data_IF_756235997521
#
_entry.id   IF_756235997521
#
_cell.length_a   1.000
_cell.length_b   1.000
_cell.length_c   1.000
_cell.angle_alpha   90.00
_cell.angle_beta   90.00
_cell.angle_gamma   90.00
#
_symmetry.space_group_name_H-M   'P 1'
#
loop_
_entity.id
_entity.type
_entity.pdbx_description
1 polymer ?
#
# COMPACT_ATOMS: atom_id res chain seq x y z
N UNK A 1 -9.00 -23.41 34.56
CA UNK A 1 -10.10 -22.56 34.17
C UNK A 1 -10.35 -20.92 33.89
N UNK A 2 -9.93 -20.56 35.09
CA UNK A 2 -9.91 -19.02 34.55
C UNK A 2 -8.77 -18.44 34.11
N UNK A 3 -7.40 -19.25 33.96
CA UNK A 3 -6.26 -19.09 33.30
C UNK A 3 -6.34 -19.21 31.81
N UNK A 4 -7.47 -20.36 30.96
CA UNK A 4 -7.55 -20.63 29.71
C UNK A 4 -8.54 -19.63 29.52
N UNK A 5 -9.10 -19.22 29.96
CA UNK A 5 -10.28 -18.14 29.62
C UNK A 5 -10.02 -16.23 29.31
N UNK A 6 -9.08 -16.51 30.29
CA UNK A 6 -7.70 -15.58 30.28
C UNK A 6 -7.39 -15.46 28.92
N UNK A 7 -6.35 -16.55 29.01
CA UNK A 7 -5.80 -16.54 27.83
C UNK A 7 -6.32 -16.59 26.28
N UNK A 8 -7.80 -17.26 26.07
CA UNK A 8 -8.86 -16.99 25.10
C UNK A 8 -8.67 -15.63 25.30
N UNK A 9 -9.92 -14.71 26.05
CA UNK A 9 -9.44 -13.04 25.89
C UNK A 9 -8.57 -12.66 25.39
N UNK A 10 -6.86 -12.94 25.77
CA UNK A 10 -6.20 -12.53 25.57
C UNK A 10 -6.00 -12.59 24.03
N UNK A 11 -6.21 -13.57 23.31
CA UNK A 11 -5.78 -14.09 22.19
C UNK A 11 -7.32 -13.31 21.08
N UNK A 12 -8.15 -12.80 21.61
CA UNK A 12 -8.92 -11.48 21.15
C UNK A 12 -8.91 -10.36 21.42
N UNK A 13 -7.51 -9.62 22.40
CA UNK A 13 -7.15 -8.72 22.41
C UNK A 13 -5.92 -8.58 21.86
N UNK A 14 -4.63 -9.84 21.08
CA UNK A 14 -3.96 -9.42 20.27
C UNK A 14 -4.83 -8.16 19.18
N UNK A 15 -4.22 -7.60 18.61
CA UNK A 15 -4.01 -6.67 17.36
C UNK A 15 -3.97 -7.73 16.41
N UNK A 16 -4.91 -8.77 16.30
CA UNK A 16 -5.15 -9.53 14.38
C UNK A 16 -4.46 -7.95 13.97
N UNK A 17 -3.31 -7.97 13.22
CA UNK A 17 -2.72 -7.58 12.55
C UNK A 17 -3.91 -7.30 11.04
N UNK A 18 -5.07 -6.84 11.30
CA UNK A 18 -6.03 -6.91 9.88
C UNK A 18 -6.03 -6.01 9.58
N UNK A 19 -5.36 -6.97 8.00
CA UNK A 19 -4.98 -5.99 7.08
C UNK A 19 -6.60 -5.71 6.35
N UNK A 20 -6.61 -4.32 6.68
CA UNK A 20 -7.84 -3.81 6.23
C UNK A 20 -8.10 -3.17 5.24
N UNK A 21 -8.09 -4.56 3.88
CA UNK A 21 -8.82 -4.05 2.93
C UNK A 21 -10.39 -3.93 2.72
N UNK A 22 -10.50 -2.62 2.44
CA UNK A 22 -11.66 -2.11 2.17
C UNK A 22 -12.43 -1.43 0.83
N UNK A 23 -13.35 -1.56 0.00
CA UNK A 23 -13.70 -1.10 -1.36
C UNK A 23 -13.96 0.39 -0.90
N UNK A 24 -13.37 1.28 -1.63
CA UNK A 24 -14.00 2.66 -2.33
C UNK A 24 -14.68 2.66 -3.20
N UNK A 25 -15.99 3.65 -2.86
CA UNK A 25 -17.26 3.67 -4.10
C UNK A 25 -17.53 4.58 -4.36
N UNK A 26 -17.22 4.93 -5.26
CA UNK A 26 -18.19 6.87 -5.77
C UNK A 26 -19.39 6.58 -7.12
N UNK A 27 -20.61 7.42 -6.41
CA UNK A 27 -21.72 6.66 -7.15
C UNK A 27 -22.29 7.99 -7.24
N UNK A 28 -23.22 8.53 -7.68
CA UNK A 28 -24.29 9.57 -7.81
C UNK A 28 -25.19 9.68 -6.79
N UNK A 29 -25.16 10.71 -6.01
CA UNK A 29 -26.49 10.82 -5.02
C UNK A 29 -27.70 10.28 -5.27
N UNK A 30 -27.88 11.20 -6.30
CA UNK A 30 -29.44 11.17 -6.38
C UNK A 30 -29.71 10.12 -8.05
N UNK A 31 -31.06 9.98 -8.09
CA UNK A 31 -31.11 8.79 -9.42
C UNK A 31 -32.60 8.39 -9.33
N UNK A 32 -32.99 8.42 -10.91
CA UNK A 32 -34.57 8.05 -11.09
C UNK A 32 -34.54 6.82 -11.48
N UNK A 33 -35.59 6.35 -11.85
CA UNK A 33 -35.95 5.26 -13.01
C UNK A 33 -35.58 5.94 -14.26
N UNK A 34 -34.94 4.61 -15.20
CA UNK A 34 -34.64 5.03 -16.81
C UNK A 34 -32.90 5.73 -16.63
N UNK A 35 -32.68 6.11 -15.15
CA UNK A 35 -31.03 7.12 -15.77
C UNK A 35 -30.16 5.75 -15.80
N UNK A 36 -28.99 6.19 -16.74
CA UNK A 36 -27.88 5.28 -16.59
C UNK A 36 -26.75 6.08 -15.65
N UNK A 37 -26.37 5.08 -15.02
CA UNK A 37 -25.22 5.85 -13.76
C UNK A 37 -24.44 4.82 -14.12
N UNK A 38 -22.92 5.78 -13.81
CA UNK A 38 -21.64 4.50 -13.58
C UNK A 38 -21.39 5.09 -12.05
N UNK A 39 -20.97 3.43 -11.60
CA UNK A 39 -20.17 3.36 -10.15
C UNK A 39 -18.83 3.43 -10.45
N UNK A 40 -18.35 3.84 -10.04
CA UNK A 40 -16.45 3.63 -9.76
C UNK A 40 -16.49 3.03 -8.18
N UNK A 41 -15.49 1.78 -8.35
CA UNK A 41 -14.75 1.20 -7.52
C UNK A 41 -13.73 1.02 -7.45
N UNK A 42 -12.92 1.03 -5.92
CA UNK A 42 -11.20 0.73 -5.87
C UNK A 42 -11.29 -0.69 -4.46
N UNK A 43 -10.33 -1.30 -4.70
CA UNK A 43 -10.11 -2.12 -3.51
C UNK A 43 -8.90 -1.61 -3.37
N UNK A 44 -8.75 -1.19 -1.70
CA UNK A 44 -7.98 -0.30 -1.21
C UNK A 44 -7.45 -1.12 0.43
N UNK A 45 -6.26 -1.02 0.47
CA UNK A 45 -5.69 -1.62 1.59
C UNK A 45 -4.67 -0.38 2.44
N UNK A 46 -4.47 -0.54 3.86
CA UNK A 46 -4.07 0.42 4.33
C UNK A 46 -2.12 0.22 4.46
N UNK A 47 -1.26 -0.53 3.82
CA UNK A 47 -0.41 -1.24 4.28
C UNK A 47 0.16 -1.64 2.71
N UNK A 48 1.51 -2.00 2.64
CA UNK A 48 1.95 -2.94 1.56
C UNK A 48 2.75 -3.96 2.63
N UNK A 49 2.22 -5.47 2.25
CA UNK A 49 3.34 -6.01 2.81
C UNK A 49 3.52 -7.02 2.03
N UNK A 50 4.28 -7.02 0.48
CA UNK A 50 4.11 -7.70 -0.59
C UNK A 50 5.57 -7.34 -1.11
N UNK A 51 5.99 -8.25 -1.53
CA UNK A 51 7.29 -8.26 -2.76
C UNK A 51 6.74 -8.40 -3.78
N UNK A 52 5.68 -8.49 -4.35
CA UNK A 52 5.47 -8.42 -5.85
C UNK A 52 4.78 -7.04 -6.32
N UNK A 53 5.70 -6.52 -6.57
CA UNK A 53 5.80 -5.11 -7.37
C UNK A 53 4.90 -4.92 -8.35
N UNK A 54 3.69 -4.18 -8.40
CA UNK A 54 2.48 -4.25 -9.75
C UNK A 54 3.61 -3.10 -10.96
N UNK A 55 4.41 -2.76 -10.85
CA UNK A 55 5.27 -1.56 -12.00
C UNK A 55 6.52 -2.00 -11.38
N UNK A 56 7.13 -2.42 -12.39
CA UNK A 56 8.62 -2.83 -12.56
C UNK A 56 8.91 -2.06 -13.88
N UNK A 57 10.09 -1.32 -13.74
CA UNK A 57 10.16 -0.70 -15.01
C UNK A 57 11.22 -1.19 -15.89
N UNK A 58 11.37 -1.01 -17.15
CA UNK A 58 12.12 -1.33 -18.21
C UNK A 58 13.84 -1.04 -17.73
N UNK A 59 14.67 -1.51 -17.65
CA UNK A 59 16.11 -2.23 -16.89
C UNK A 59 16.27 -2.79 -15.86
N UNK A 60 14.94 -3.08 -15.50
CA UNK A 60 14.63 -4.22 -14.35
C UNK A 60 14.56 -5.72 -14.97
N UNK A 61 15.45 -6.64 -14.49
CA UNK A 61 15.76 -7.74 -14.93
C UNK A 61 14.89 -8.53 -13.50
N UNK A 62 13.44 -9.70 -13.62
CA UNK A 62 13.48 -10.21 -12.01
C UNK A 62 14.11 -11.66 -12.45
N UNK A 63 15.17 -12.28 -11.42
CA UNK A 63 16.16 -13.07 -11.72
C UNK A 63 15.05 -14.42 -10.74
N UNK A 64 14.25 -14.05 -9.76
CA UNK A 64 13.67 -15.35 -9.39
C UNK A 64 12.73 -14.25 -8.65
N UNK A 65 11.42 -15.51 -8.16
CA UNK A 65 9.74 -14.81 -7.38
C UNK A 65 9.97 -15.12 -5.71
N UNK A 66 10.99 -15.93 -5.78
CA UNK A 66 10.85 -16.76 -4.16
C UNK A 66 11.92 -16.88 -3.45
N UNK A 67 13.20 -16.38 -2.66
CA UNK A 67 12.62 -14.76 -2.78
C UNK A 67 12.71 -14.02 -4.09
N UNK A 68 12.36 -12.34 -3.51
CA UNK A 68 12.65 -11.88 -5.02
C UNK A 68 13.59 -11.56 -5.28
N UNK A 69 14.63 -11.88 -6.54
CA UNK A 69 15.44 -10.87 -6.77
C UNK A 69 15.55 -10.45 -7.96
N UNK A 70 15.70 -8.92 -8.11
CA UNK A 70 15.45 -8.09 -8.91
C UNK A 70 17.30 -7.76 -9.53
N UNK A 71 17.26 -8.08 -10.70
CA UNK A 71 18.76 -7.24 -11.49
C UNK A 71 18.70 -6.46 -11.94
N UNK A 72 19.50 -4.60 -11.90
CA UNK A 72 19.60 -4.09 -13.28
C UNK A 72 20.09 -4.04 -14.13
N UNK A 73 19.75 -3.99 -15.23
CA UNK A 73 20.14 -4.07 -16.20
C UNK A 73 20.69 -2.70 -16.90
N UNK A 74 21.25 -2.35 -18.16
CA UNK A 74 22.38 -1.39 -18.77
C UNK A 74 21.94 0.05 -18.52
N UNK A 75 20.94 0.00 -17.72
CA UNK A 75 19.89 1.51 -17.54
C UNK A 75 20.10 1.50 -16.26
N UNK A 76 20.15 2.65 -15.59
CA UNK A 76 20.48 3.29 -14.86
C UNK A 76 18.87 3.92 -14.47
N UNK A 77 18.66 3.86 -13.06
CA UNK A 77 17.24 4.60 -12.77
C UNK A 77 16.28 3.49 -12.51
N UNK A 78 16.25 2.33 -13.18
CA UNK A 78 15.33 1.71 -13.29
C UNK A 78 14.62 1.46 -11.71
N UNK A 79 13.14 0.72 -11.42
CA UNK A 79 12.92 0.87 -10.15
C UNK A 79 11.70 -0.44 -10.45
N UNK A 80 10.73 -0.84 -9.52
CA UNK A 80 10.51 -1.75 -8.83
C UNK A 80 9.38 -0.56 -8.03
N UNK A 81 7.29 -0.36 -7.97
CA UNK A 81 7.60 0.16 -7.44
C UNK A 81 6.13 -0.31 -7.11
N UNK A 82 5.05 0.26 -6.01
CA UNK A 82 3.79 0.35 -5.67
C UNK A 82 3.01 1.57 -5.83
N UNK A 83 2.13 1.58 -6.73
CA UNK A 83 1.13 2.84 -6.41
C UNK A 83 0.64 2.96 -4.96
N UNK A 84 0.23 4.16 -4.63
CA UNK A 84 0.00 4.51 -3.20
C UNK A 84 -0.63 5.99 -3.24
N UNK A 85 -1.45 6.12 -2.26
CA UNK A 85 -2.03 7.26 -1.96
C UNK A 85 -1.52 7.28 -0.65
N UNK A 86 -0.81 9.19 -0.67
CA UNK A 86 -0.72 9.26 0.91
C UNK A 86 -1.51 10.08 1.85
N UNK A 87 -1.83 9.18 2.80
CA UNK A 87 -2.78 9.59 3.46
C UNK A 87 -2.69 9.80 5.10
N UNK A 88 -1.65 10.03 5.42
CA UNK A 88 -0.80 10.19 6.41
C UNK A 88 0.18 11.58 6.89
N UNK A 89 0.54 11.66 7.63
CA UNK A 89 1.40 12.63 7.47
C UNK A 89 2.85 11.70 8.34
N UNK A 90 2.60 10.36 8.03
CA UNK A 90 4.00 9.70 8.62
C UNK A 90 4.09 8.39 8.23
N UNK A 91 5.05 7.85 6.90
CA UNK A 91 5.36 6.58 6.44
C UNK A 91 6.36 6.18 6.58
N UNK A 92 6.24 4.52 6.93
CA UNK A 92 7.39 3.78 7.43
C UNK A 92 7.47 3.13 6.67
N UNK A 93 8.96 2.83 5.98
CA UNK A 93 8.88 1.98 4.65
C UNK A 93 10.60 0.82 5.45
N UNK A 94 9.54 -0.33 5.20
CA UNK A 94 10.84 -1.48 5.48
C UNK A 94 11.44 -2.89 4.28
N UNK A 95 12.11 -2.48 4.16
CA UNK A 95 12.91 -3.07 3.30
C UNK A 95 13.78 -4.65 4.14
N UNK A 96 13.64 -6.09 3.99
CA UNK A 96 14.34 -6.77 4.23
C UNK A 96 14.80 -7.53 3.10
N UNK A 97 16.16 -7.53 3.80
CA UNK A 97 16.91 -8.26 2.17
C UNK A 97 18.13 -8.25 1.84
N UNK A 98 19.22 -8.25 0.74
CA UNK A 98 20.36 -8.18 0.60
C UNK A 98 20.87 -7.32 -0.80
N UNK A 99 22.07 -6.69 -0.73
CA UNK A 99 22.25 -6.10 -1.93
C UNK A 99 23.56 -6.48 -2.42
N UNK A 100 23.80 -6.30 -3.69
CA UNK A 100 25.03 -6.61 -4.16
C UNK A 100 25.65 -5.65 -4.91
N UNK A 101 26.09 -4.69 -4.73
CA UNK A 101 25.70 -3.61 -5.28
C UNK A 101 27.31 -2.84 -5.44
N UNK A 102 27.75 -1.86 -6.67
CA UNK A 102 28.94 -1.05 -6.96
C UNK A 102 28.23 -0.01 -6.06
N UNK A 103 29.70 0.67 -5.39
CA UNK A 103 29.48 1.46 -4.02
C UNK A 103 29.22 3.29 -4.55
N UNK A 104 29.42 3.13 -6.07
CA UNK A 104 28.91 4.34 -7.04
C UNK A 104 27.30 4.10 -7.48
N UNK A 105 27.09 3.47 -7.39
CA UNK A 105 25.07 3.10 -7.59
C UNK A 105 24.37 3.34 -6.35
N UNK A 106 23.11 3.09 -7.07
CA UNK A 106 22.06 4.07 -5.87
C UNK A 106 21.33 3.15 -5.57
N UNK A 107 21.15 2.00 -5.66
CA UNK A 107 19.74 1.05 -5.07
C UNK A 107 19.63 1.45 -3.42
N UNK A 108 18.02 1.63 -3.37
CA UNK A 108 17.80 1.72 -2.19
C UNK A 108 15.89 1.90 -2.15
N UNK A 109 15.55 2.73 -1.14
CA UNK A 109 14.06 3.00 -1.16
C UNK A 109 14.15 4.44 -2.00
N UNK A 110 13.04 3.99 -2.33
CA UNK A 110 12.59 5.52 -3.52
C UNK A 110 11.16 5.42 -3.52
N UNK A 111 10.74 7.32 -3.16
CA UNK A 111 9.46 7.36 -3.50
C UNK A 111 9.32 8.43 -3.99
N UNK A 112 8.40 8.61 -5.25
CA UNK A 112 7.77 8.95 -6.16
C UNK A 112 6.43 9.92 -6.19
N UNK A 113 6.42 11.74 -6.58
CA UNK A 113 5.73 11.86 -6.55
C UNK A 113 5.46 12.95 -8.28
N UNK A 114 4.43 13.97 -8.26
CA UNK A 114 4.43 14.23 -9.58
C UNK A 114 3.82 13.64 -10.79
N UNK A 115 4.14 13.15 -11.77
CA UNK A 115 4.04 12.93 -13.01
C UNK A 115 4.97 11.79 -13.66
N UNK A 116 4.74 11.03 -12.79
CA UNK A 116 5.98 9.64 -12.62
C UNK A 116 5.55 9.03 -13.39
N UNK A 117 5.93 8.59 -14.74
CA UNK A 117 6.11 7.65 -16.03
C UNK A 117 6.71 6.03 -15.48
N UNK A 118 5.79 5.23 -15.53
CA UNK A 118 5.99 4.11 -14.60
C UNK A 118 7.02 3.23 -15.41
N UNK A 119 6.90 3.50 -16.92
CA UNK A 119 7.53 3.16 -17.85
C UNK A 119 8.66 3.34 -18.49
N UNK A 120 9.23 4.08 -18.03
CA UNK A 120 10.59 4.66 -18.33
C UNK A 120 11.53 5.07 -16.96
N UNK A 121 12.44 5.37 -16.98
CA UNK A 121 13.88 5.07 -15.93
C UNK A 121 13.56 6.27 -15.10
N UNK A 122 13.96 6.58 -14.08
CA UNK A 122 14.19 8.04 -13.30
C UNK A 122 14.62 8.63 -14.00
N UNK A 123 15.85 8.20 -14.78
CA UNK A 123 17.20 8.68 -15.51
C UNK A 123 16.60 9.90 -16.57
N UNK A 124 15.89 9.12 -17.24
CA UNK A 124 15.29 9.15 -18.39
C UNK A 124 14.07 10.01 -19.01
N UNK A 125 13.27 10.59 -17.61
CA UNK A 125 12.19 11.51 -17.25
C UNK A 125 12.66 12.77 -16.94
N UNK A 126 11.42 13.86 -16.89
CA UNK A 126 11.47 14.52 -16.17
C UNK A 126 9.80 15.11 -15.44
N UNK A 127 9.68 15.78 -15.09
CA UNK A 127 8.49 16.54 -14.74
C UNK A 127 7.52 15.42 -12.86
N UNK A 128 9.11 15.12 -12.81
CA UNK A 128 8.46 14.01 -11.17
C UNK A 128 9.11 14.99 -10.36
N UNK A 129 8.86 14.26 -8.87
CA UNK A 129 9.81 14.56 -7.36
C UNK A 129 9.93 13.53 -7.05
N UNK A 130 10.88 13.29 -6.31
CA UNK A 130 11.61 11.83 -5.37
C UNK A 130 12.30 12.00 -4.56
N UNK A 131 12.72 11.03 -3.95
CA UNK A 131 13.23 10.89 -2.37
C UNK A 131 14.07 9.59 -2.52
N UNK A 132 15.08 9.41 -2.13
CA UNK A 132 15.72 7.75 -2.28
C UNK A 132 17.00 8.11 -1.84
N UNK A 133 16.63 6.98 -0.44
CA UNK A 133 17.92 6.28 0.30
C UNK A 133 18.16 5.21 0.26
N UNK A 134 19.21 5.75 -0.37
CA UNK A 134 20.38 4.69 -1.03
C UNK A 134 20.90 3.46 -0.07
N UNK A 135 21.14 2.47 -0.29
CA UNK A 135 21.79 1.90 0.69
C UNK A 135 23.28 1.25 0.58
N UNK A 136 23.81 2.34 -0.04
CA UNK A 136 24.61 3.20 -0.73
C UNK A 136 25.82 4.59 0.76
N UNK A 137 24.47 4.56 1.25
CA UNK A 137 24.64 5.64 1.92
C UNK A 137 24.25 6.95 1.82
N UNK A 138 23.81 7.40 0.77
CA UNK A 138 23.52 8.73 0.11
C UNK A 138 22.06 8.96 0.40
N UNK A 139 21.58 10.08 0.56
CA UNK A 139 20.54 11.00 0.25
C UNK A 139 20.44 11.50 -0.73
N UNK A 140 19.25 11.01 -2.52
CA UNK A 140 19.54 11.91 -3.30
C UNK A 140 17.93 12.28 -3.05
N UNK A 141 17.14 13.71 -4.04
CA UNK A 141 16.64 14.30 -4.07
C UNK A 141 16.23 14.65 -5.50
N UNK A 142 15.39 14.16 -6.09
CA UNK A 142 14.85 14.51 -7.67
C UNK A 142 13.47 15.74 -7.91
N UNK A 143 13.78 16.98 -8.07
CA UNK A 143 13.00 18.09 -8.58
C UNK A 143 12.73 18.04 -9.69
N UNK A 144 11.64 18.26 -10.31
CA UNK A 144 11.06 18.52 -11.40
C UNK A 144 12.02 19.49 -12.66
N UNK A 145 12.60 20.70 -11.75
CA UNK A 145 13.82 21.37 -12.53
C UNK A 145 14.97 21.20 -12.73
N UNK A 146 15.31 20.06 -11.60
CA UNK A 146 16.78 20.41 -11.81
C UNK A 146 17.36 18.38 -11.85
N UNK A 147 16.39 17.55 -11.93
CA UNK A 147 16.91 16.06 -12.00
C UNK A 147 17.45 15.61 -10.13
N UNK A 148 18.56 14.59 -10.51
CA UNK A 148 18.64 14.29 -9.21
C UNK A 148 19.76 15.07 -8.32
N UNK A 149 19.92 14.84 -7.76
CA UNK A 149 20.85 15.71 -6.41
C UNK A 149 21.23 15.42 -5.09
N UNK A 150 22.37 15.02 -4.97
CA UNK A 150 23.10 14.49 -3.42
C UNK A 150 22.43 15.78 -2.41
N UNK A 151 21.68 15.25 -1.68
CA UNK A 151 21.38 16.43 -0.73
C UNK A 151 22.36 16.11 0.70
N UNK A 152 22.91 14.66 1.01
CA UNK A 152 23.39 14.48 2.15
C UNK A 152 23.64 12.93 2.68
N UNK A 153 24.62 12.24 3.10
CA UNK A 153 25.31 11.09 3.72
C UNK A 153 23.78 10.52 4.26
N UNK A 154 23.96 9.01 4.30
CA UNK A 154 23.05 8.65 5.12
C UNK A 154 24.04 7.15 5.93
N UNK A 155 23.56 6.72 6.93
CA UNK A 155 23.97 5.05 7.45
C UNK A 155 24.23 4.41 6.39
N UNK A 156 25.13 3.37 6.03
CA UNK A 156 24.85 2.44 4.90
C UNK A 156 25.01 0.93 5.32
N UNK A 157 24.41 0.00 4.34
CA UNK A 157 23.83 -0.94 5.26
C UNK A 157 24.67 -1.97 5.09
N UNK A 158 26.26 -2.05 4.90
CA UNK A 158 27.43 -2.86 5.19
C UNK A 158 28.27 -1.95 4.80
N UNK A 159 29.27 -3.09 4.96
CA UNK A 159 31.02 -2.73 5.08
C UNK A 159 31.34 -2.84 3.06
N UNK A 160 32.07 -1.80 2.81
CA UNK A 160 32.52 -1.82 1.53
C UNK A 160 33.71 -2.81 0.96
N UNK A 161 34.05 -3.22 0.05
CA UNK A 161 35.05 -4.62 -0.03
C UNK A 161 35.55 -3.76 -1.55
N UNK A 162 36.10 -3.07 -1.51
CA UNK A 162 36.68 -2.31 -2.69
C UNK A 162 36.18 -1.36 -3.42
N UNK A 163 35.25 -1.45 -4.86
CA UNK A 163 34.32 -1.36 -5.27
C UNK A 163 32.73 -1.03 -4.90
N UNK A 164 32.48 -2.43 -4.14
CA UNK A 164 31.33 -3.20 -3.90
C UNK A 164 30.87 -3.15 -2.33
N UNK A 165 29.57 -3.23 -2.24
CA UNK A 165 28.87 -3.41 -1.44
C UNK A 165 28.42 -4.26 -1.33
N UNK A 166 28.15 -5.63 -0.71
CA UNK A 166 27.76 -6.91 -0.27
C UNK A 166 27.42 -7.38 0.84
N UNK A 167 26.09 -7.46 1.14
CA UNK A 167 25.59 -7.94 2.22
C UNK A 167 25.42 -9.35 2.36
N UNK A 168 26.22 -10.04 2.76
CA UNK A 168 26.01 -11.57 2.81
C UNK A 168 24.75 -12.50 3.57
N UNK A 169 24.44 -11.69 4.74
CA UNK A 169 22.97 -11.62 5.30
C UNK A 169 22.24 -11.09 5.07
N UNK A 170 20.52 -11.38 5.10
CA UNK A 170 19.60 -10.40 5.14
C UNK A 170 19.86 -8.97 6.34
N UNK A 171 19.71 -7.62 5.47
CA UNK A 171 19.57 -6.91 6.41
C UNK A 171 18.40 -6.12 6.63
N UNK A 172 17.81 -5.46 7.42
CA UNK A 172 16.35 -4.96 7.78
C UNK A 172 17.07 -3.07 7.94
N UNK A 173 16.35 -2.17 6.86
CA UNK A 173 16.40 -1.19 6.51
C UNK A 173 14.67 -0.51 6.78
N UNK A 174 14.60 0.06 7.88
CA UNK A 174 13.69 1.13 7.96
C UNK A 174 13.40 2.58 7.82
N UNK A 175 12.96 2.78 7.14
CA UNK A 175 12.94 4.26 6.58
C UNK A 175 11.73 5.20 7.83
N UNK A 176 11.98 6.08 8.79
CA UNK A 176 10.58 6.75 8.98
C UNK A 176 10.77 8.28 8.45
N UNK A 177 9.60 8.62 7.74
CA UNK A 177 9.57 9.80 6.77
C UNK A 177 8.21 10.54 7.32
N UNK A 178 8.26 12.00 7.42
CA UNK A 178 6.54 12.55 8.17
C UNK A 178 6.90 13.86 6.84
N UNK A 179 5.69 14.45 6.92
CA UNK A 179 5.53 15.85 6.69
C UNK A 179 5.77 16.92 7.12
N UNK A 180 6.53 18.06 6.93
CA UNK A 180 6.78 18.95 7.89
C UNK A 180 7.05 19.99 6.62
N UNK A 181 5.53 20.97 6.79
CA UNK A 181 5.11 22.37 6.28
C UNK A 181 4.67 21.91 5.15
N UNK A 182 4.45 21.25 4.28
CA UNK A 182 4.22 19.94 3.27
C UNK A 182 5.41 19.81 2.42
N UNK A 183 6.44 19.56 3.14
CA UNK A 183 7.53 18.97 2.54
C UNK A 183 7.72 18.02 2.62
N UNK A 184 8.86 17.21 2.51
CA UNK A 184 9.41 15.65 2.68
C UNK A 184 10.38 15.84 4.00
N UNK A 185 10.14 15.32 5.31
CA UNK A 185 11.33 15.13 5.84
C UNK A 185 11.62 13.84 6.35
N UNK A 186 13.35 13.22 6.31
CA UNK A 186 13.80 11.86 7.13
C UNK A 186 14.02 12.02 8.09
N UNK A 187 13.18 11.72 8.94
CA UNK A 187 13.13 11.90 10.36
C UNK A 187 14.07 10.49 10.71
N UNK A 188 14.45 9.34 10.49
CA UNK A 188 15.62 8.54 11.07
C UNK A 188 15.39 7.33 10.08
N UNK A 189 16.62 6.67 10.28
CA UNK A 189 16.79 4.98 9.51
C UNK A 189 16.96 4.13 11.12
N UNK A 190 16.55 2.94 10.90
CA UNK A 190 16.87 1.99 11.56
C UNK A 190 17.42 0.93 10.49
N UNK A 191 18.49 0.11 10.90
CA UNK A 191 19.36 -0.34 10.36
C UNK A 191 19.41 -1.39 11.48
N UNK A 192 19.26 -3.11 10.83
CA UNK A 192 19.29 -4.00 12.10
C UNK A 192 18.88 -3.84 13.11
N UNK A 193 17.84 -2.81 13.53
CA UNK A 193 17.48 -2.29 14.78
C UNK A 193 18.08 -1.46 15.85
N UNK A 194 19.22 -0.88 14.74
CA UNK A 194 19.84 0.20 15.10
C UNK A 194 19.47 1.68 14.93
N UNK A 195 18.96 2.70 15.22
CA UNK A 195 18.57 3.40 14.75
C UNK A 195 19.67 5.24 14.69
N UNK A 196 19.19 5.36 13.55
CA UNK A 196 20.41 6.78 13.12
C UNK A 196 19.20 8.14 12.92
N UNK A 197 19.78 8.91 13.63
CA UNK A 197 18.68 10.42 13.79
C UNK A 197 19.17 10.99 12.35
N UNK A 198 18.30 11.43 11.06
CA UNK A 198 18.84 11.64 9.92
C UNK A 198 18.37 13.44 10.26
N UNK A 199 17.25 13.78 10.65
CA UNK A 199 16.67 14.86 10.78
C UNK A 199 16.63 15.60 9.61
N UNK A 200 16.33 15.22 8.28
CA UNK A 200 16.75 16.63 6.79
C UNK A 200 15.32 16.84 6.56
N UNK A 201 15.22 17.91 6.36
CA UNK A 201 14.03 18.51 5.20
C UNK A 201 14.43 18.69 4.14
N UNK A 202 13.63 17.78 2.95
CA UNK A 202 14.44 18.06 1.52
C UNK A 202 14.12 18.62 0.74
N UNK A 203 12.73 19.83 1.16
CA UNK A 203 12.11 20.43 -0.04
C UNK A 203 11.05 19.73 -0.75
N UNK A 204 11.29 18.37 -0.89
CA UNK A 204 10.65 17.67 -1.98
C UNK A 204 8.91 17.68 -1.60
N UNK A 205 7.84 17.80 -1.81
CA UNK A 205 6.36 18.07 -1.51
C UNK A 205 5.90 16.53 -1.33
N UNK A 206 5.05 16.69 -0.02
CA UNK A 206 4.70 15.47 0.52
C UNK A 206 3.27 15.25 -0.50
N UNK A 207 3.73 14.65 -1.38
CA UNK A 207 2.39 13.94 -2.52
C UNK A 207 3.06 13.65 -3.19
N UNK A 208 3.90 12.00 -2.73
CA UNK A 208 3.87 10.24 -2.58
C UNK A 208 2.82 9.98 -3.62
N UNK A 209 2.78 9.16 -4.69
CA UNK A 209 2.37 8.36 -5.74
C UNK A 209 3.05 6.90 -5.82
N UNK A 210 3.38 6.85 -6.30
CA UNK A 210 4.70 5.66 -5.97
C UNK A 210 5.56 5.28 -4.79
N UNK A 211 6.02 4.49 -4.07
CA UNK A 211 7.33 3.73 -2.93
C UNK A 211 7.56 2.29 -3.84
N UNK A 212 8.83 2.24 -3.60
CA UNK A 212 9.34 0.90 -3.78
C UNK A 212 10.75 1.11 -3.55
N UNK A 213 11.46 -0.10 -4.72
CA UNK A 213 13.12 -0.45 -4.46
C UNK A 213 13.73 0.23 -6.03
N UNK A 214 14.31 1.47 -5.62
CA UNK A 214 15.30 1.62 -7.21
C UNK A 214 16.54 0.93 -7.22
N UNK A 215 17.06 0.71 -8.66
CA UNK A 215 18.23 0.16 -8.98
C UNK A 215 18.68 0.98 -10.05
N UNK A 216 20.07 0.61 -10.13
CA UNK A 216 21.22 0.33 -11.11
C UNK A 216 21.78 0.02 -11.87
N UNK A 217 22.62 -0.01 -13.01
CA UNK A 217 23.42 -0.87 -13.71
C UNK A 217 24.01 -2.07 -12.43
N UNK A 218 24.29 -3.15 -13.16
CA UNK A 218 24.96 -4.13 -12.45
C UNK A 218 24.11 -4.79 -10.44
N UNK A 219 23.53 -3.98 -10.06
CA UNK A 219 22.90 -4.37 -8.87
C UNK A 219 22.11 -5.49 -8.99
N UNK A 220 22.42 -6.12 -8.16
CA UNK A 220 21.50 -7.60 -7.40
C UNK A 220 21.06 -7.26 -6.11
N UNK A 221 19.68 -7.02 -6.25
CA UNK A 221 18.66 -6.49 -4.81
C UNK A 221 17.86 -8.06 -4.57
N UNK A 222 17.90 -8.83 -3.16
CA UNK A 222 17.23 -9.63 -3.11
C UNK A 222 15.97 -9.05 -1.86
N UNK A 223 15.06 -9.35 -2.50
CA UNK A 223 13.73 -8.88 -1.42
C UNK A 223 13.22 -9.82 -0.69
N UNK A 224 13.27 -10.22 0.66
CA UNK A 224 12.89 -11.08 1.63
C UNK A 224 11.28 -10.50 1.43
N UNK A 225 11.23 -9.05 1.99
CA UNK A 225 10.09 -8.72 2.51
C UNK A 225 10.10 -7.17 2.24
N UNK A 226 9.07 -6.34 2.04
CA UNK A 226 8.40 -5.27 1.72
C UNK A 226 7.27 -5.03 2.50
N UNK A 227 7.51 -3.85 3.34
CA UNK A 227 6.26 -3.49 4.09
C UNK A 227 6.23 -1.91 4.57
N UNK A 228 4.87 -1.20 3.99
CA UNK A 228 5.06 0.40 3.82
C UNK A 228 3.47 0.18 4.61
N UNK A 229 3.65 1.41 5.95
CA UNK A 229 2.55 1.83 6.64
C UNK A 229 2.36 3.30 6.49
N UNK A 230 1.00 3.59 7.10
CA UNK A 230 0.79 5.14 6.81
C UNK A 230 0.63 5.64 5.22
N UNK A 231 0.22 4.76 4.55
CA UNK A 231 -0.24 4.80 3.11
C UNK A 231 -1.83 3.71 3.12
N UNK A 232 -2.36 4.39 2.02
CA UNK A 232 -3.12 3.67 1.28
C UNK A 232 -2.33 2.86 -0.54
N UNK A 233 -2.58 1.78 -0.32
CA UNK A 233 -2.45 1.03 -1.52
C UNK A 233 -3.32 0.49 -2.28
N UNK A 234 -3.40 0.34 -3.65
CA UNK A 234 -4.27 -0.16 -4.80
C UNK A 234 -4.01 -0.93 -5.55
N UNK A 235 -4.25 -2.25 -5.61
CA UNK A 235 -3.42 -3.30 -6.65
C UNK A 235 -3.93 -3.24 -7.94
N UNK A 236 -3.15 -3.44 -9.02
CA UNK A 236 -4.05 -3.21 -9.97
C UNK A 236 -4.33 -4.76 -10.35
N UNK A 237 -5.12 -4.99 -11.62
CA UNK A 237 -5.93 -6.34 -12.23
C UNK A 237 -6.64 -7.25 -11.40
N UNK A 238 -7.31 -6.88 -10.15
CA UNK A 238 -7.51 -7.13 -9.12
C UNK A 238 -9.07 -7.85 -9.83
N UNK A 239 -9.56 -9.39 -9.45
CA UNK A 239 -11.08 -9.35 -10.21
C UNK A 239 -12.19 -9.27 -9.14
N UNK A 240 -13.00 -8.39 -9.80
CA UNK A 240 -14.07 -8.38 -9.24
C UNK A 240 -15.51 -8.91 -9.91
N UNK A 241 -16.63 -8.90 -9.10
CA UNK A 241 -17.60 -9.05 -9.32
C UNK A 241 -18.86 -7.96 -8.61
N UNK A 242 -19.38 -7.82 -9.45
CA UNK A 242 -21.00 -7.03 -9.64
C UNK A 242 -22.33 -7.40 -9.77
N UNK A 243 -22.78 -7.96 -8.05
CA UNK A 243 -24.38 -8.16 -8.19
C UNK A 243 -25.18 -7.04 -8.44
N UNK A 244 -26.57 -7.55 -9.44
CA UNK A 244 -27.45 -6.62 -9.22
C UNK A 244 -28.64 -7.29 -8.91
N UNK A 245 -29.38 -6.96 -7.84
CA UNK A 245 -30.38 -7.95 -7.02
C UNK A 245 -29.98 -9.37 -7.08
N UNK A 246 -28.63 -9.72 -6.77
CA UNK A 246 -28.26 -10.68 -6.04
C UNK A 246 -28.35 -11.56 -7.32
N UNK A 247 -28.03 -11.41 -8.79
CA UNK A 247 -27.87 -11.95 -9.87
C UNK A 247 -26.70 -11.19 -10.21
N UNK A 248 -25.84 -11.99 -11.21
CA UNK A 248 -24.88 -11.34 -11.64
C UNK A 248 -24.75 -10.46 -12.77
N UNK A 249 -24.02 -9.29 -13.16
CA UNK A 249 -24.23 -8.80 -13.80
C UNK A 249 -23.25 -8.35 -14.70
N UNK A 250 -22.29 -7.92 -13.98
CA UNK A 250 -20.69 -8.38 -15.12
C UNK A 250 -19.57 -8.64 -14.20
N UNK A 251 -18.56 -9.32 -14.24
CA UNK A 251 -17.14 -9.68 -13.77
C UNK A 251 -16.16 -9.17 -14.77
N UNK A 252 -14.65 -8.79 -13.60
CA UNK A 252 -13.51 -8.20 -14.52
C UNK A 252 -12.42 -7.92 -13.63
N UNK A 253 -11.76 -6.94 -14.49
CA UNK A 253 -10.58 -6.67 -13.56
C UNK A 253 -10.46 -5.21 -13.94
N UNK A 254 -10.10 -4.86 -12.45
CA UNK A 254 -9.59 -3.63 -12.15
C UNK A 254 -8.41 -2.50 -13.43
N UNK A 255 -8.28 -1.53 -13.84
CA UNK A 255 -7.45 -0.97 -14.59
C UNK A 255 -5.70 -1.21 -13.87
N UNK A 256 -5.07 -0.88 -14.73
CA UNK A 256 -3.64 -0.62 -13.76
C UNK A 256 -3.39 0.52 -12.46
N UNK A 257 -4.54 1.01 -12.39
CA UNK A 257 -4.43 1.85 -11.26
C UNK A 257 -5.12 1.40 -10.13
N UNK A 258 -5.67 -0.20 -10.58
CA UNK A 258 -6.53 -0.78 -9.36
C UNK A 258 -8.35 -0.59 -9.43
N UNK A 259 -8.49 0.29 -10.35
CA UNK A 259 -9.66 0.81 -10.31
C UNK A 259 -10.60 0.33 -11.52
N UNK A 260 -11.77 -0.01 -10.49
CA UNK A 260 -13.39 -0.54 -11.84
C UNK A 260 -14.52 0.18 -11.71
N UNK A 261 -15.05 0.68 -12.87
CA UNK A 261 -16.11 0.87 -13.05
C UNK A 261 -17.61 0.08 -13.69
N UNK A 262 -18.55 0.42 -13.16
CA UNK A 262 -19.38 -0.34 -13.69
C UNK A 262 -20.78 0.70 -14.27
N UNK A 263 -21.18 0.53 -15.51
CA UNK A 263 -22.39 1.57 -15.80
C UNK A 263 -23.98 0.70 -15.47
N UNK A 264 -24.86 0.92 -15.22
CA UNK A 264 -26.37 0.25 -15.22
C UNK A 264 -27.22 1.34 -15.27
N UNK A 265 -28.16 0.20 -15.87
CA UNK A 265 -29.53 1.58 -16.16
C UNK A 265 -30.17 1.14 -14.51
N UNK A 266 -30.99 2.48 -14.17
CA UNK A 266 -31.79 2.07 -12.95
C UNK A 266 -33.25 1.53 -13.50
N UNK A 267 -33.34 0.15 -12.70
CA UNK A 267 -34.76 -0.10 -13.60
C UNK A 267 -35.75 -0.62 -12.90
N UNK A 268 -35.78 -0.27 -11.97
CA UNK A 268 -36.92 -1.35 -10.58
C UNK A 268 -36.69 0.38 -9.29
N UNK A 269 -37.56 0.59 -8.70
CA UNK A 269 -37.49 2.17 -7.85
C UNK A 269 -36.54 1.34 -6.27
N UNK A 270 -36.50 0.33 -6.81
CA UNK A 270 -35.14 -0.28 -5.14
C UNK A 270 -34.67 -0.86 -6.10
N UNK A 271 -32.96 -1.04 -5.83
CA UNK A 271 -31.85 -1.86 -6.44
C UNK A 271 -30.74 -2.09 -5.18
N UNK A 272 -30.18 -3.16 -5.05
CA UNK A 272 -28.95 -3.58 -4.39
C UNK A 272 -28.40 -3.89 -5.59
N UNK A 273 -27.03 -3.15 -5.25
CA UNK A 273 -25.16 -3.31 -5.89
C UNK A 273 -24.77 -3.92 -5.07
N UNK A 274 -24.27 -5.15 -5.45
CA UNK A 274 -23.04 -5.72 -4.48
C UNK A 274 -21.69 -5.71 -5.79
N UNK A 275 -20.48 -5.36 -4.82
CA UNK A 275 -19.43 -5.21 -5.35
C UNK A 275 -18.44 -5.96 -4.57
N UNK A 276 -17.80 -7.25 -5.23
CA UNK A 276 -16.89 -8.14 -4.56
C UNK A 276 -15.79 -8.11 -4.94
N UNK A 277 -14.87 -8.16 -3.97
CA UNK A 277 -13.38 -8.81 -4.53
C UNK A 277 -13.26 -9.95 -4.08
N UNK A 278 -13.26 -11.32 -4.89
CA UNK A 278 -12.90 -12.72 -4.33
C UNK A 278 -11.44 -12.42 -3.74
N UNK A 279 -10.42 -12.05 -4.54
CA UNK A 279 -8.71 -12.10 -3.79
C UNK A 279 -8.90 -12.08 -2.51
N UNK A 280 -9.84 -10.56 -1.68
CA UNK A 280 -9.72 -10.03 -0.72
C UNK A 280 -10.61 -10.52 0.06
N UNK A 281 -11.62 -11.11 -0.36
CA UNK A 281 -12.98 -11.76 0.05
C UNK A 281 -13.25 -10.50 1.05
N UNK A 282 -13.63 -9.10 0.39
CA UNK A 282 -14.23 -8.23 0.58
C UNK A 282 -15.70 -8.01 -0.44
N UNK A 283 -16.94 -7.31 0.42
CA UNK A 283 -17.78 -6.72 -0.54
C UNK A 283 -18.44 -5.64 0.04
N UNK A 284 -19.16 -4.55 -1.02
CA UNK A 284 -19.68 -3.45 -0.69
C UNK A 284 -21.58 -3.84 -1.22
N UNK A 285 -22.09 -2.93 -0.55
CA UNK A 285 -23.38 -3.26 -0.41
C UNK A 285 -23.84 -1.56 -0.77
N UNK A 286 -24.20 -1.20 -2.07
CA UNK A 286 -24.71 -0.03 -2.37
C UNK A 286 -26.82 -0.19 -2.61
N UNK A 287 -26.98 0.44 -2.13
CA UNK A 287 -28.91 0.49 -2.06
C UNK A 287 -28.66 1.53 -3.12
N UNK A 288 -29.90 1.91 -3.59
CA UNK A 288 -30.49 2.78 -4.95
C UNK A 288 -31.90 2.46 -4.79
N UNK A 289 -32.07 3.98 -4.12
CA UNK A 289 -33.87 4.49 -4.12
C UNK A 289 -33.71 5.21 -5.11
N UNK A 290 -35.19 4.70 -6.01
CA UNK A 290 -35.42 5.81 -6.93
C UNK A 290 -36.38 6.51 -7.15
N UNK A 291 -37.24 6.32 -6.03
CA UNK A 291 -38.49 6.74 -5.89
C UNK A 291 -38.50 8.48 -4.98
N UNK A 292 -39.41 9.00 -4.63
CA UNK A 292 -39.57 10.77 -3.97
C UNK A 292 -38.57 10.26 -2.59
N UNK A 293 -37.67 11.41 -2.85
CA UNK A 293 -36.31 11.10 -1.95
C UNK A 293 -35.38 10.18 -2.26
N UNK A 294 -34.86 10.11 -4.00
CA UNK A 294 -34.14 8.96 -4.30
C UNK A 294 -32.79 9.53 -3.66
N UNK A 295 -31.94 8.35 -3.78
CA UNK A 295 -30.97 8.10 -2.68
C UNK A 295 -30.39 7.26 -2.84
N UNK A 296 -29.20 7.20 -3.60
CA UNK A 296 -28.03 6.14 -3.47
C UNK A 296 -26.98 6.34 -2.33
N UNK A 297 -27.05 5.00 -1.35
CA UNK A 297 -25.95 5.16 -0.18
C UNK A 297 -25.16 3.31 -0.17
N UNK A 298 -24.38 3.40 0.39
CA UNK A 298 -24.18 2.70 0.85
C UNK A 298 -24.48 1.80 1.75
N UNK A 299 -24.45 0.60 2.21
CA UNK A 299 -25.33 -0.34 3.66
C UNK A 299 -23.92 -1.29 4.33
N UNK A 300 -23.89 -0.53 5.54
CA UNK A 300 -22.54 -1.16 6.55
C UNK A 300 -23.88 -3.04 6.83
N UNK A 301 -22.73 -3.50 6.61
CA UNK A 301 -23.16 -5.11 7.28
C UNK A 301 -23.59 -5.08 8.31
N UNK A 302 -24.76 -4.84 9.13
CA UNK A 302 -25.23 -4.56 10.50
C UNK A 302 -25.37 -6.06 11.34
N UNK A 303 -25.54 -6.65 10.52
CA UNK A 303 -25.72 -8.16 10.61
C UNK A 303 -24.28 -8.57 11.44
N UNK A 304 -22.88 -8.50 11.24
CA UNK A 304 -21.94 -8.79 11.73
C UNK A 304 -21.60 -8.03 12.82
N UNK A 305 -21.83 -7.15 12.90
CA UNK A 305 -21.54 -6.21 14.04
C UNK A 305 -22.24 -6.23 15.18
N UNK A 306 -23.63 -6.81 14.71
CA UNK A 306 -24.69 -7.43 15.73
C UNK A 306 -24.32 -8.56 16.03
N UNK A 307 -23.90 -9.47 15.45
CA UNK A 307 -23.56 -11.12 15.75
C UNK A 307 -22.16 -10.80 16.83
N UNK A 308 -21.23 -9.70 16.72
CA UNK A 308 -20.09 -9.42 17.44
C UNK A 308 -20.63 -8.94 18.83
N UNK A 309 -21.53 -8.23 18.89
CA UNK A 309 -22.21 -7.57 20.02
C UNK A 309 -22.61 -8.54 21.04
N UNK A 310 -23.65 -9.31 20.20
CA UNK A 310 -24.70 -10.38 20.82
C UNK A 310 -23.34 -11.41 21.54
N UNK A 311 -22.43 -11.41 20.69
CA UNK A 311 -21.29 -12.82 21.40
C UNK A 311 -20.55 -11.91 22.61
N UNK A 312 -20.21 -10.47 22.56
CA UNK A 312 -19.99 -9.83 23.50
C UNK A 312 -20.79 -10.20 24.90
N UNK A 313 -21.77 -9.73 24.06
CA UNK A 313 -22.91 -9.59 25.89
C UNK A 313 -22.99 -10.88 26.36
N UNK A 314 -23.12 -12.15 25.23
CA UNK A 314 -23.15 -13.31 25.78
C UNK A 314 -21.95 -13.96 26.73
N UNK A 315 -20.62 -13.33 26.51
CA UNK A 315 -19.78 -13.42 27.64
C UNK A 315 -19.87 -13.00 28.51
N UNK A 316 -20.32 -11.20 28.45
CA UNK A 316 -20.65 -10.59 30.03
C UNK A 316 -21.10 -11.62 30.69
N UNK A 317 -22.78 -11.69 30.20
CA UNK A 317 -23.87 -11.91 31.13
C UNK A 317 -22.76 -13.59 31.71
N UNK A 318 -22.15 -14.32 30.88
CA UNK A 318 -21.59 -15.54 31.68
C UNK A 318 -20.48 -15.45 32.69
N UNK A 319 -19.65 -14.30 32.86
CA UNK A 319 -18.67 -13.97 33.78
C UNK A 319 -19.90 -13.23 34.50
N UNK A 320 -20.42 -12.46 34.40
CA UNK A 320 -21.70 -11.86 35.94
C UNK A 320 -21.95 -13.33 36.61
N UNK A 321 -23.05 -14.06 36.22
CA UNK A 321 -23.81 -15.24 36.52
C UNK A 321 -22.36 -15.98 37.56
N UNK A 322 -21.58 -16.48 36.70
CA UNK A 322 -20.30 -17.10 37.44
C UNK A 322 -19.69 -16.59 38.65
N UNK A 323 -19.92 -15.55 38.65
CA UNK A 323 -19.17 -14.42 40.01
C UNK A 323 -20.42 -14.72 40.80
N UNK A 324 -22.05 -15.09 40.92
CA UNK A 324 -23.11 -14.59 42.02
C UNK A 324 -22.98 -16.53 42.52
N UNK A 325 -22.66 -17.52 41.50
CA UNK A 325 -22.31 -18.74 41.98
C UNK A 325 -20.89 -18.85 42.78
N UNK A 326 -20.11 -18.00 43.33
CA UNK A 326 -18.48 -18.31 44.30
C UNK A 326 -19.19 -17.60 45.08
#
# INVERSE_FOLDING_TARGET
MRLLVLLLLLLFLLPILSFSASICVQYPKEVYIGNKISINFTLVQQSINSTAFPFITPGVREISTSPLVLQGIPIGGAYAVFHIQNISNEITITFIGKVDTPYYWNPGIAIYGGNLNTHISDLYQDNFTGVLLTFTGVLWVHNETKGWVDLASLPKVGPQSGIWINTTYPFNYTVILSNANGDTFVNCIIINGSKYLVDIQTCIPWNFSYVGVRLDNLDIVTICDFLVSGTSVTFPHQPYIVYVNNKEYVSGYTNELGEGSVTLTVSSPYMIVNITFPSAHIFRIITISAQRGANVHVEYPILQYALLGVSVLLVAISIIERKRMH
#
